data_IF_396260877731
#
_entry.id   IF_396260877731
#
_cell.length_a   1.000
_cell.length_b   1.000
_cell.length_c   1.000
_cell.angle_alpha   90.00
_cell.angle_beta   90.00
_cell.angle_gamma   90.00
#
_symmetry.space_group_name_H-M   'P 1'
#
loop_
_entity.id
_entity.type
_entity.pdbx_description
1 polymer ?
#
# COMPACT_ATOMS: atom_id res chain seq x y z
N UNK A 1 2.16 -41.40 14.83
CA UNK A 1 2.95 -40.14 13.59
C UNK A 1 4.13 -39.43 14.18
N UNK A 2 5.21 -39.18 13.60
CA UNK A 2 6.27 -39.39 14.43
C UNK A 2 7.17 -37.93 14.44
N UNK A 3 7.60 -37.35 15.26
CA UNK A 3 8.55 -36.41 15.36
C UNK A 3 8.80 -35.53 14.04
N UNK A 4 9.11 -36.17 12.92
CA UNK A 4 9.56 -35.77 12.02
C UNK A 4 8.59 -34.51 10.62
N UNK A 5 7.38 -34.78 11.21
CA UNK A 5 6.43 -34.22 10.73
C UNK A 5 6.48 -33.18 11.14
N UNK A 6 6.18 -32.93 12.54
CA UNK A 6 6.19 -31.44 13.03
C UNK A 6 8.01 -30.38 12.83
N UNK A 7 8.80 -31.06 12.65
CA UNK A 7 9.98 -30.33 11.94
C UNK A 7 10.21 -29.89 10.69
N UNK A 8 9.80 -30.36 9.70
CA UNK A 8 8.70 -30.19 8.04
C UNK A 8 7.60 -28.75 8.04
N UNK A 9 6.82 -28.90 9.15
CA UNK A 9 6.00 -27.99 9.39
C UNK A 9 6.55 -26.50 10.05
N UNK A 10 7.58 -26.62 10.67
CA UNK A 10 8.11 -25.63 12.08
C UNK A 10 8.96 -25.01 10.63
N UNK A 11 9.77 -25.84 10.01
CA UNK A 11 11.06 -24.96 9.06
C UNK A 11 9.93 -24.53 7.80
N UNK A 12 9.01 -24.87 7.49
CA UNK A 12 8.23 -23.97 6.66
C UNK A 12 7.86 -22.69 6.80
N UNK A 13 7.45 -22.89 8.05
CA UNK A 13 6.78 -21.35 8.90
C UNK A 13 7.91 -20.47 9.13
N UNK A 14 9.14 -21.06 9.42
CA UNK A 14 10.46 -20.20 10.12
C UNK A 14 10.96 -19.70 8.70
N UNK A 15 11.31 -20.42 7.46
CA UNK A 15 11.44 -20.39 6.40
C UNK A 15 9.95 -19.00 5.31
N UNK A 16 8.99 -19.13 6.07
CA UNK A 16 7.83 -18.01 5.03
C UNK A 16 7.70 -16.81 6.22
N UNK A 17 8.50 -16.83 7.16
CA UNK A 17 8.53 -15.37 8.04
C UNK A 17 9.58 -14.49 7.39
N UNK A 18 11.10 -15.51 7.29
CA UNK A 18 11.91 -14.65 6.90
C UNK A 18 11.81 -14.58 4.87
N UNK A 19 10.65 -14.79 4.42
CA UNK A 19 10.60 -14.26 3.27
C UNK A 19 9.42 -12.80 3.35
N UNK A 20 9.04 -12.72 4.47
CA UNK A 20 8.10 -11.36 4.44
C UNK A 20 8.87 -10.05 4.82
N UNK A 21 9.29 -9.77 2.83
CA UNK A 21 10.43 -8.70 2.59
C UNK A 21 9.68 -7.62 2.16
N UNK A 22 9.55 -6.40 2.28
CA UNK A 22 9.81 -4.89 1.56
C UNK A 22 8.83 -4.77 0.45
N UNK A 23 7.68 -4.17 0.95
CA UNK A 23 7.56 -3.41 0.23
C UNK A 23 7.02 -2.03 1.25
N UNK A 24 7.42 -1.57 1.71
CA UNK A 24 6.44 -0.64 2.28
C UNK A 24 7.73 0.84 3.11
N UNK A 25 8.54 0.60 3.23
CA UNK A 25 9.29 1.77 3.68
C UNK A 25 10.94 2.11 3.18
N UNK A 26 10.31 2.45 2.13
CA UNK A 26 11.12 3.38 0.57
C UNK A 26 10.80 4.62 1.75
N UNK A 27 11.35 5.60 2.56
CA UNK A 27 10.92 6.67 2.31
C UNK A 27 10.89 8.03 0.98
N UNK A 28 10.06 8.50 0.71
CA UNK A 28 9.58 8.89 -0.42
C UNK A 28 11.00 9.68 -0.33
N UNK A 29 11.44 10.19 -1.87
CA UNK A 29 12.50 10.95 -1.20
C UNK A 29 11.77 12.26 -1.24
N UNK A 30 12.32 13.12 -0.41
CA UNK A 30 11.86 14.64 -0.30
C UNK A 30 12.74 15.51 -1.65
N UNK A 31 11.62 16.10 -1.74
CA UNK A 31 11.15 16.60 -2.82
C UNK A 31 12.05 18.30 -3.13
N UNK A 32 13.54 18.10 -3.09
CA UNK A 32 14.11 19.63 -3.11
C UNK A 32 13.90 20.00 -4.00
N UNK A 33 13.20 21.26 -3.57
CA UNK A 33 12.72 22.32 -4.88
C UNK A 33 13.86 23.40 -5.07
N UNK A 34 14.66 22.99 -5.70
CA UNK A 34 15.51 23.91 -6.12
C UNK A 34 15.32 25.12 -6.83
N UNK A 35 15.16 26.26 -6.23
CA UNK A 35 14.77 27.66 -6.87
C UNK A 35 15.58 28.04 -8.03
N UNK A 36 15.25 27.76 -9.23
CA UNK A 36 15.84 28.31 -10.14
C UNK A 36 15.83 29.83 -10.68
N UNK A 37 16.53 30.76 -10.54
CA UNK A 37 16.61 32.02 -10.68
C UNK A 37 16.42 32.27 -11.81
N UNK A 38 16.09 33.01 -12.32
CA UNK A 38 15.31 33.64 -13.73
C UNK A 38 16.35 35.16 -13.27
N UNK A 39 17.27 34.99 -14.63
CA UNK A 39 18.11 36.11 -14.90
C UNK A 39 17.35 36.56 -16.22
N UNK A 40 16.94 38.30 -16.04
CA UNK A 40 16.39 39.16 -16.87
C UNK A 40 17.69 39.41 -18.01
N UNK A 41 17.72 38.56 -19.27
CA UNK A 41 18.33 39.53 -20.17
C UNK A 41 17.42 40.44 -21.27
N UNK A 42 17.83 41.15 -21.25
CA UNK A 42 16.83 42.35 -22.49
C UNK A 42 17.45 42.38 -23.32
N UNK A 43 16.98 41.78 -24.70
CA UNK A 43 17.34 42.00 -25.85
C UNK A 43 16.61 43.06 -26.77
N UNK A 44 16.13 44.12 -27.43
CA UNK A 44 15.69 44.58 -28.51
C UNK A 44 15.82 43.76 -29.45
N UNK A 45 15.20 43.85 -29.95
CA UNK A 45 14.89 43.73 -31.60
C UNK A 45 13.43 43.57 -32.39
N UNK A 46 12.93 44.43 -33.01
CA UNK A 46 11.97 44.62 -33.74
C UNK A 46 12.20 43.54 -35.03
N UNK A 47 10.86 43.11 -35.47
CA UNK A 47 10.24 42.52 -36.30
C UNK A 47 9.16 42.02 -36.54
N UNK A 48 8.10 42.51 -37.60
CA UNK A 48 6.89 42.69 -38.34
C UNK A 48 6.66 41.44 -38.73
N UNK A 49 5.61 40.86 -38.07
CA UNK A 49 5.24 39.28 -38.65
C UNK A 49 3.55 38.54 -38.19
N UNK A 50 3.19 39.08 -38.81
CA UNK A 50 1.83 38.80 -39.67
C UNK A 50 0.90 37.76 -38.28
N UNK A 51 -0.18 38.19 -37.69
CA UNK A 51 -1.58 37.37 -36.70
C UNK A 51 -1.91 36.94 -37.41
N UNK A 52 -1.35 35.22 -36.85
CA UNK A 52 -1.93 34.05 -37.57
C UNK A 52 -1.64 33.19 -36.06
N UNK A 53 -1.15 33.25 -34.95
CA UNK A 53 -0.75 32.54 -34.02
C UNK A 53 -1.44 32.64 -32.55
N UNK A 54 -2.28 33.59 -32.38
CA UNK A 54 -3.28 33.79 -31.96
C UNK A 54 -4.59 33.85 -31.70
N UNK A 55 -5.00 33.37 -32.27
CA UNK A 55 -6.17 32.48 -32.19
C UNK A 55 -6.34 31.18 -31.87
N UNK A 56 -5.38 30.24 -32.68
CA UNK A 56 -5.34 28.60 -32.37
C UNK A 56 -5.25 28.70 -30.74
N UNK A 57 -4.06 29.46 -30.05
CA UNK A 57 -3.51 29.28 -29.28
C UNK A 57 -4.62 29.92 -27.85
N UNK A 58 -5.57 30.28 -28.32
CA UNK A 58 -6.45 31.05 -27.57
C UNK A 58 -7.70 29.95 -27.05
N UNK A 59 -8.31 29.32 -28.57
CA UNK A 59 -9.34 28.04 -28.96
C UNK A 59 -8.77 26.87 -27.78
N UNK A 60 -7.19 26.93 -28.32
CA UNK A 60 -6.49 25.46 -27.31
C UNK A 60 -6.52 25.48 -25.94
N UNK A 61 -6.93 26.70 -25.55
CA UNK A 61 -6.40 26.89 -24.20
C UNK A 61 -8.57 27.36 -23.49
N UNK A 62 -9.19 27.27 -24.08
CA UNK A 62 -10.62 27.58 -24.07
C UNK A 62 -10.78 26.02 -23.88
N UNK A 63 -10.44 25.36 -24.71
CA UNK A 63 -11.09 23.93 -25.05
C UNK A 63 -10.54 22.96 -23.79
N UNK A 64 -9.02 23.31 -23.40
CA UNK A 64 -8.34 22.68 -21.69
C UNK A 64 -9.90 22.98 -20.81
N UNK A 65 -9.68 24.44 -20.73
CA UNK A 65 -10.93 25.02 -19.66
C UNK A 65 -12.01 24.06 -19.90
N UNK A 66 -12.48 24.03 -20.70
CA UNK A 66 -14.23 23.44 -20.94
C UNK A 66 -13.89 21.54 -20.51
N UNK A 67 -13.21 21.53 -20.47
CA UNK A 67 -12.64 19.56 -20.32
C UNK A 67 -12.45 19.60 -19.30
N UNK A 68 -11.69 20.37 -18.43
CA UNK A 68 -11.42 20.23 -16.69
C UNK A 68 -13.01 20.72 -16.43
N UNK A 69 -13.19 21.64 -16.61
CA UNK A 69 -14.72 22.20 -15.69
C UNK A 69 -15.51 20.66 -16.28
N UNK A 70 -15.85 20.08 -17.41
CA UNK A 70 -16.69 19.33 -17.74
C UNK A 70 -16.17 17.50 -17.16
N UNK A 71 -14.76 17.13 -16.76
CA UNK A 71 -14.36 16.21 -15.69
C UNK A 71 -14.90 16.68 -14.65
N UNK A 72 -15.02 18.25 -13.90
CA UNK A 72 -15.46 17.78 -12.29
C UNK A 72 -17.06 17.60 -12.35
N UNK A 73 -17.32 17.75 -13.32
CA UNK A 73 -18.98 17.64 -13.72
C UNK A 73 -19.81 16.03 -13.67
N UNK A 74 -18.75 15.48 -14.74
CA UNK A 74 -18.77 14.01 -14.75
C UNK A 74 -18.33 13.50 -13.28
N UNK A 75 -17.32 13.82 -12.65
CA UNK A 75 -17.01 12.93 -11.36
C UNK A 75 -18.30 12.73 -10.43
N UNK A 76 -18.57 14.48 -10.32
CA UNK A 76 -19.98 14.63 -9.30
C UNK A 76 -21.34 13.60 -9.46
N UNK A 77 -21.13 13.48 -11.22
CA UNK A 77 -22.11 12.60 -11.29
C UNK A 77 -22.03 11.39 -11.64
N UNK A 78 -20.90 10.94 -11.63
CA UNK A 78 -20.44 9.61 -11.03
C UNK A 78 -20.31 9.65 -9.82
N UNK A 79 -20.00 10.40 -8.35
CA UNK A 79 -20.45 10.42 -7.08
C UNK A 79 -22.13 10.07 -6.80
N UNK A 80 -22.60 10.64 -7.76
CA UNK A 80 -24.33 10.61 -7.48
C UNK A 80 -24.47 9.12 -7.82
N UNK A 81 -23.99 8.60 -9.30
CA UNK A 81 -24.95 7.14 -9.27
C UNK A 81 -24.27 6.47 -8.70
N UNK A 82 -23.00 6.13 -8.35
CA UNK A 82 -22.71 5.41 -6.78
C UNK A 82 -23.20 5.62 -5.43
N UNK A 83 -23.76 6.94 -5.47
CA UNK A 83 -24.68 7.25 -3.95
C UNK A 83 -26.01 6.07 -4.44
N UNK A 84 -26.75 6.15 -5.19
CA UNK A 84 -28.03 6.11 -5.51
C UNK A 84 -27.97 4.36 -6.38
N UNK A 85 -26.89 4.21 -6.51
CA UNK A 85 -26.59 2.49 -6.69
C UNK A 85 -27.45 2.61 -8.93
N UNK A 86 -27.16 4.29 -9.26
CA UNK A 86 -27.40 4.16 -10.22
C UNK A 86 -26.42 4.15 -11.96
N UNK A 87 -26.32 2.59 -11.83
CA UNK A 87 -25.78 1.55 -13.17
C UNK A 87 -25.63 3.02 -14.64
N UNK A 88 -26.86 2.98 -14.46
CA UNK A 88 -27.03 3.77 -16.30
C UNK A 88 -26.77 5.25 -15.74
N UNK A 89 -27.06 6.19 -15.06
CA UNK A 89 -26.19 6.92 -15.01
C UNK A 89 -24.79 7.67 -14.83
N UNK A 90 -23.82 6.20 -14.04
CA UNK A 90 -22.39 5.91 -14.41
C UNK A 90 -22.28 5.62 -16.23
N UNK A 91 -22.90 4.73 -16.79
CA UNK A 91 -22.87 4.51 -17.90
C UNK A 91 -23.33 5.90 -19.13
N UNK A 92 -24.09 6.50 -19.09
CA UNK A 92 -24.52 7.82 -19.16
C UNK A 92 -22.62 8.97 -19.41
N UNK A 93 -22.25 9.16 -18.36
CA UNK A 93 -20.81 9.58 -18.36
C UNK A 93 -19.50 9.22 -19.38
N UNK A 94 -19.61 8.09 -20.23
CA UNK A 94 -19.06 7.13 -20.58
C UNK A 94 -19.14 7.35 -22.25
N UNK A 95 -17.78 7.60 -23.48
CA UNK A 95 -18.17 8.26 -24.22
C UNK A 95 -18.93 6.92 -25.54
N UNK A 96 -18.06 5.89 -25.08
CA UNK A 96 -18.56 4.21 -25.69
C UNK A 96 -19.09 3.20 -24.63
N UNK A 97 -19.91 3.09 -24.30
CA UNK A 97 -20.29 2.18 -23.25
C UNK A 97 -20.43 0.79 -23.83
N UNK A 98 -20.67 0.76 -25.00
CA UNK A 98 -20.75 -0.70 -25.38
C UNK A 98 -19.36 -0.90 -26.01
N UNK A 99 -18.19 0.05 -26.10
CA UNK A 99 -16.89 -1.07 -26.25
C UNK A 99 -15.71 -1.34 -25.03
N UNK A 100 -14.64 -1.64 -25.36
CA UNK A 100 -14.17 -2.25 -24.14
C UNK A 100 -13.43 -1.20 -23.19
N UNK A 101 -13.86 0.07 -23.93
CA UNK A 101 -13.58 0.76 -22.80
C UNK A 101 -14.41 0.96 -21.57
N UNK A 102 -15.96 1.31 -22.22
CA UNK A 102 -16.97 0.73 -21.27
C UNK A 102 -17.32 -0.32 -20.44
N UNK A 103 -17.13 -1.38 -21.01
CA UNK A 103 -16.43 -2.46 -20.26
C UNK A 103 -15.71 -2.38 -19.12
N UNK A 104 -14.49 -1.70 -19.58
CA UNK A 104 -13.56 -1.51 -17.94
C UNK A 104 -14.45 -0.93 -17.07
N UNK A 105 -14.57 0.64 -17.42
CA UNK A 105 -15.74 1.15 -17.04
C UNK A 105 -17.12 1.01 -15.64
N UNK A 106 -17.65 0.02 -16.75
CA UNK A 106 -18.60 -1.01 -16.20
C UNK A 106 -18.05 -1.57 -14.56
N UNK A 107 -16.36 -2.52 -15.11
CA UNK A 107 -16.24 -2.72 -13.97
C UNK A 107 -15.34 -2.24 -12.30
N UNK A 108 -15.39 -1.46 -13.45
CA UNK A 108 -14.77 -0.36 -11.73
C UNK A 108 -16.00 0.16 -11.13
N UNK A 109 -16.88 0.61 -11.77
CA UNK A 109 -18.46 0.66 -11.19
C UNK A 109 -18.81 -0.11 -10.35
N UNK A 110 -18.82 -1.79 -10.63
CA UNK A 110 -19.02 -3.29 -9.99
C UNK A 110 -18.04 -2.49 -8.32
N UNK A 111 -17.00 -2.73 -9.05
CA UNK A 111 -15.56 -3.14 -7.69
C UNK A 111 -15.83 -1.71 -6.67
N UNK A 112 -16.06 -1.06 -7.63
CA UNK A 112 -16.68 0.49 -6.34
C UNK A 112 -18.11 0.76 -5.68
N UNK A 113 -18.74 -0.16 -5.93
CA UNK A 113 -20.23 -0.63 -5.57
C UNK A 113 -20.31 -1.54 -4.57
N UNK A 114 -19.10 -2.80 -4.68
CA UNK A 114 -18.90 -3.76 -4.04
C UNK A 114 -18.47 -3.29 -2.96
N UNK A 115 -17.41 -2.98 -2.55
CA UNK A 115 -16.63 -1.99 -1.39
C UNK A 115 -17.30 -0.91 -0.73
N UNK A 116 -18.36 -1.02 -1.54
CA UNK A 116 -19.00 0.41 -0.44
C UNK A 116 -18.91 1.51 -0.72
N UNK A 117 -18.12 1.88 -1.24
CA UNK A 117 -17.98 3.49 -2.12
C UNK A 117 -19.10 4.51 -2.99
N UNK A 118 -19.00 5.47 -2.02
CA UNK A 118 -20.12 6.06 -2.32
C UNK A 118 -19.82 7.41 -2.95
N UNK A 119 -18.51 7.54 -3.26
CA UNK A 119 -17.99 9.13 -2.81
C UNK A 119 -16.74 9.15 -3.89
N UNK A 120 -16.41 10.02 -5.07
CA UNK A 120 -15.06 10.23 -5.31
C UNK A 120 -14.70 11.77 -5.58
N UNK A 121 -13.61 11.68 -5.46
CA UNK A 121 -13.39 13.16 -5.01
C UNK A 121 -12.12 13.68 -6.12
N UNK A 122 -12.22 14.86 -6.67
CA UNK A 122 -11.19 14.69 -7.82
C UNK A 122 -10.10 15.78 -7.02
N UNK A 123 -9.07 16.05 -7.31
CA UNK A 123 -8.04 17.40 -7.35
C UNK A 123 -7.16 17.40 -8.19
N UNK A 124 -6.37 17.98 -7.77
CA UNK A 124 -5.31 18.53 -8.48
C UNK A 124 -4.76 18.07 -10.52
N UNK A 125 -6.22 18.27 -11.04
CA UNK A 125 -6.61 18.23 -12.60
C UNK A 125 -5.64 19.07 -13.06
N UNK A 126 -4.69 18.53 -14.08
CA UNK A 126 -3.21 18.68 -14.61
C UNK A 126 -3.62 17.89 -16.20
N UNK A 127 -3.47 19.20 -17.52
CA UNK A 127 -3.66 18.60 -18.66
C UNK A 127 -2.27 17.98 -19.16
N UNK A 128 -2.11 16.83 -19.46
CA UNK A 128 -0.74 16.24 -19.58
C UNK A 128 0.14 16.81 -20.89
N UNK A 129 1.24 17.06 -20.90
CA UNK A 129 2.24 17.62 -21.91
C UNK A 129 2.30 16.94 -23.01
N UNK A 130 2.25 15.06 -23.05
CA UNK A 130 2.25 14.43 -23.97
C UNK A 130 1.02 14.75 -24.60
N UNK A 131 1.57 14.70 -26.17
CA UNK A 131 0.45 14.43 -26.96
C UNK A 131 -0.18 12.71 -27.33
N UNK A 132 -0.95 12.20 -27.22
CA UNK A 132 -1.34 11.26 -27.60
C UNK A 132 -0.44 10.98 -29.05
N UNK A 133 -0.10 9.80 -28.95
CA UNK A 133 1.11 8.97 -29.62
C UNK A 133 -0.53 9.42 -30.82
N UNK A 134 -0.14 9.84 -32.35
CA UNK A 134 -0.58 9.30 -33.45
C UNK A 134 -1.16 7.40 -33.81
N UNK A 135 -1.65 7.36 -33.76
CA UNK A 135 -2.21 5.79 -34.23
C UNK A 135 -1.51 5.99 -35.66
N UNK A 136 -1.16 4.70 -35.64
CA UNK A 136 -0.25 4.62 -37.49
C UNK A 136 -0.74 5.27 -38.70
N UNK A 137 -0.37 6.26 -39.57
CA UNK A 137 -0.68 6.31 -40.32
C UNK A 137 -1.39 5.32 -41.35
N UNK A 138 -2.67 4.87 -41.76
CA UNK A 138 -3.09 3.77 -42.53
C UNK A 138 -3.41 4.64 -43.89
N UNK A 139 -3.16 4.60 -44.74
CA UNK A 139 -2.72 4.56 -46.18
C UNK A 139 -4.16 5.61 -46.48
N UNK A 140 -3.66 6.76 -47.30
CA UNK A 140 -4.81 7.71 -47.90
C UNK A 140 -5.98 7.47 -48.54
N UNK A 141 -6.68 7.47 -47.45
CA UNK A 141 -8.43 7.56 -47.86
C UNK A 141 -8.57 9.04 -48.25
N UNK A 142 -9.14 9.04 -49.26
CA UNK A 142 -9.84 10.76 -49.99
C UNK A 142 -10.33 11.54 -49.42
N UNK A 143 -9.70 12.63 -49.80
CA UNK A 143 -10.43 13.87 -49.19
C UNK A 143 -11.84 14.66 -49.34
N UNK A 144 -12.88 13.32 -48.99
CA UNK A 144 -14.40 13.72 -48.60
C UNK A 144 -14.62 13.35 -47.36
N UNK A 145 -14.17 13.02 -46.86
CA UNK A 145 -14.54 12.34 -45.03
C UNK A 145 -13.69 13.41 -43.91
N UNK A 146 -13.94 14.71 -44.33
CA UNK A 146 -13.68 15.68 -43.07
C UNK A 146 -15.01 15.58 -42.45
N UNK A 147 -14.47 13.97 -41.27
CA UNK A 147 -15.58 13.98 -40.58
C UNK A 147 -14.70 14.50 -39.61
N UNK A 148 -15.32 15.56 -38.75
CA UNK A 148 -15.07 16.08 -37.72
C UNK A 148 -14.01 15.17 -36.49
N UNK A 149 -12.97 16.02 -36.37
CA UNK A 149 -11.90 15.06 -35.57
C UNK A 149 -12.36 15.30 -34.30
N UNK A 150 -13.13 13.94 -33.56
CA UNK A 150 -13.61 14.43 -32.42
C UNK A 150 -12.35 14.88 -31.18
N UNK A 151 -12.35 16.09 -30.72
CA UNK A 151 -11.74 17.05 -29.68
C UNK A 151 -11.43 15.61 -28.82
N UNK A 152 -10.28 15.59 -28.58
CA UNK A 152 -9.48 14.41 -27.13
C UNK A 152 -8.57 15.49 -26.47
N UNK A 153 -9.22 15.40 -24.99
CA UNK A 153 -8.32 15.84 -23.79
C UNK A 153 -8.22 14.78 -23.24
N UNK A 154 -6.42 14.78 -23.23
CA UNK A 154 -5.65 13.88 -21.56
C UNK A 154 -5.08 14.99 -20.40
N UNK A 155 -5.39 14.50 -19.72
CA UNK A 155 -4.62 14.91 -18.08
C UNK A 155 -4.67 13.49 -17.51
N UNK A 156 -4.14 14.34 -16.35
CA UNK A 156 -3.83 13.51 -14.87
C UNK A 156 -4.53 14.17 -13.89
N UNK A 157 -5.07 13.56 -12.50
CA UNK A 157 -6.09 13.88 -11.67
C UNK A 157 -5.30 13.03 -10.34
N UNK A 158 -5.81 13.65 -8.95
CA UNK A 158 -5.97 12.84 -8.31
C UNK A 158 -7.58 12.77 -8.10
N UNK A 159 -7.42 10.70 -7.91
CA UNK A 159 -8.94 10.34 -7.54
C UNK A 159 -8.93 10.40 -5.97
N UNK A 160 -9.86 10.48 -4.95
CA UNK A 160 -10.20 10.22 -3.58
C UNK A 160 -11.34 9.23 -3.48
N UNK A 161 -10.94 8.28 -2.60
CA UNK A 161 -12.11 7.59 -2.62
C UNK A 161 -12.05 7.19 -0.95
N UNK A 162 -13.01 6.66 -0.27
CA UNK A 162 -12.83 5.52 0.84
C UNK A 162 -13.87 4.60 1.14
N UNK A 163 -13.71 3.56 1.69
CA UNK A 163 -14.71 2.26 2.14
C UNK A 163 -15.37 2.58 3.54
N UNK A 164 -16.47 2.85 3.20
CA UNK A 164 -17.12 3.45 4.34
C UNK A 164 -17.17 1.99 5.61
N UNK A 165 -16.99 2.71 6.74
CA UNK A 165 -16.18 1.56 7.74
C UNK A 165 -15.09 1.38 7.80
N UNK A 166 -14.60 1.24 7.16
CA UNK A 166 -13.40 0.62 6.91
C UNK A 166 -12.16 1.76 6.77
N UNK A 167 -11.91 2.63 6.25
CA UNK A 167 -11.06 3.58 5.84
C UNK A 167 -11.11 4.73 6.59
N UNK A 168 -10.69 5.36 7.58
CA UNK A 168 -10.16 6.40 8.43
C UNK A 168 -10.44 7.89 7.58
N UNK A 169 -10.26 7.98 6.89
CA UNK A 169 -10.03 9.18 5.78
C UNK A 169 -9.87 8.93 4.19
N UNK A 170 -10.14 9.78 3.45
CA UNK A 170 -9.53 9.36 1.98
C UNK A 170 -8.60 9.02 1.77
N UNK A 171 -8.52 7.61 1.13
CA UNK A 171 -7.14 7.37 -0.09
C UNK A 171 -7.00 7.88 -0.79
N UNK A 172 -5.97 8.85 -1.47
CA UNK A 172 -5.74 9.72 -2.32
C UNK A 172 -4.50 8.59 -4.06
N UNK A 173 -5.27 8.47 -4.84
CA UNK A 173 -4.95 7.99 -5.97
C UNK A 173 -4.59 8.08 -7.10
N UNK A 174 -3.45 8.18 -7.91
CA UNK A 174 -3.54 8.97 -9.49
C UNK A 174 -3.74 8.37 -10.39
N UNK A 175 -4.69 8.95 -11.36
CA UNK A 175 -5.28 8.24 -12.45
C UNK A 175 -5.05 9.39 -13.70
N UNK A 176 -4.72 8.55 -14.63
CA UNK A 176 -4.87 9.44 -15.79
C UNK A 176 -6.47 9.46 -16.66
N UNK A 177 -6.53 10.57 -17.19
CA UNK A 177 -8.29 10.68 -17.65
C UNK A 177 -8.19 11.11 -19.27
N UNK A 178 -9.04 10.52 -20.29
CA UNK A 178 -8.61 10.68 -21.30
C UNK A 178 -10.71 11.31 -21.55
N UNK A 179 -10.93 12.57 -22.16
CA UNK A 179 -11.96 12.89 -22.44
C UNK A 179 -11.99 12.91 -23.97
N UNK A 180 -13.21 13.07 -24.36
CA UNK A 180 -13.64 12.82 -25.70
C UNK A 180 -14.98 13.56 -26.05
N UNK A 181 -14.87 14.57 -27.09
CA UNK A 181 -16.30 15.25 -27.21
C UNK A 181 -17.71 14.02 -28.57
N UNK A 182 -18.39 13.98 -27.65
CA UNK A 182 -19.49 13.48 -28.51
C UNK A 182 -20.51 14.33 -28.65
N UNK A 183 -21.12 14.34 -29.96
CA UNK A 183 -21.96 15.46 -30.43
C UNK A 183 -21.89 16.74 -29.19
N UNK A 184 -20.95 17.15 -28.96
CA UNK A 184 -20.54 18.19 -28.85
C UNK A 184 -20.27 18.23 -27.20
N UNK A 185 -20.83 17.35 -26.62
CA UNK A 185 -20.53 16.96 -25.35
C UNK A 185 -18.78 16.64 -24.61
N UNK A 186 -18.25 16.87 -23.58
CA UNK A 186 -17.17 15.94 -22.77
C UNK A 186 -17.96 14.68 -22.80
N UNK A 187 -17.21 13.36 -22.67
CA UNK A 187 -17.35 12.31 -21.88
C UNK A 187 -16.41 11.47 -21.50
N UNK A 188 -16.36 11.03 -20.73
CA UNK A 188 -15.14 10.00 -20.29
C UNK A 188 -15.05 8.93 -21.21
N UNK A 189 -13.70 9.22 -22.23
CA UNK A 189 -13.22 7.55 -22.86
C UNK A 189 -12.60 6.91 -22.20
N UNK A 190 -11.70 7.28 -21.12
CA UNK A 190 -11.23 6.27 -20.17
C UNK A 190 -10.41 7.09 -19.05
N UNK A 191 -10.33 6.66 -17.88
CA UNK A 191 -9.38 6.68 -16.94
C UNK A 191 -8.73 5.34 -16.63
N UNK A 192 -7.67 5.57 -15.91
CA UNK A 192 -6.91 4.29 -15.53
C UNK A 192 -5.54 4.76 -14.48
N UNK A 193 -5.27 3.82 -13.78
CA UNK A 193 -4.60 4.03 -12.94
C UNK A 193 -2.77 4.24 -13.35
N UNK A 194 -2.03 4.36 -12.94
CA UNK A 194 -0.11 3.78 -13.44
C UNK A 194 -0.41 2.97 -13.56
N UNK A 195 0.74 2.45 -14.68
CA UNK A 195 0.52 0.84 -15.59
C UNK A 195 1.39 0.18 -14.39
N UNK A 196 2.43 0.75 -13.37
CA UNK A 196 2.29 -0.53 -12.13
C UNK A 196 2.30 -0.19 -11.02
N UNK A 197 0.53 0.56 -11.15
CA UNK A 197 0.01 0.57 -9.35
C UNK A 197 -1.69 0.40 -9.65
N UNK A 198 -1.82 -0.62 -8.82
CA UNK A 198 -3.55 -0.70 -9.44
C UNK A 198 -4.35 -0.27 -7.60
N UNK A 199 -5.54 -0.51 -7.99
CA UNK A 199 -6.64 -0.44 -6.91
C UNK A 199 -7.63 -0.93 -6.41
N UNK A 200 -7.65 -1.61 -5.19
CA UNK A 200 -8.68 -2.67 -5.19
C UNK A 200 -10.06 -2.65 -6.24
N UNK A 201 -10.30 -1.60 -6.85
CA UNK A 201 -11.58 -2.25 -7.84
C UNK A 201 -11.13 -2.02 -8.78
N UNK A 202 -9.95 -1.91 -9.34
CA UNK A 202 -9.05 -1.81 -10.23
C UNK A 202 -8.93 -3.71 -10.99
N UNK A 203 -9.53 -4.42 -9.49
CA UNK A 203 -9.76 -5.66 -10.04
C UNK A 203 -10.86 -6.05 -10.56
N UNK A 204 -11.16 -7.04 -11.51
CA UNK A 204 -12.04 -7.78 -12.26
C UNK A 204 -12.05 -9.22 -12.38
N UNK A 205 -13.55 -9.51 -12.31
CA UNK A 205 -14.60 -9.75 -11.29
C UNK A 205 -14.32 -9.49 -9.70
N UNK A 206 -14.50 -8.29 -9.11
CA UNK A 206 -14.61 -8.09 -8.07
C UNK A 206 -15.87 -8.67 -6.62
N UNK A 207 -15.45 -9.58 -5.83
CA UNK A 207 -16.33 -10.13 -5.27
C UNK A 207 -15.88 -9.37 -3.81
N UNK A 208 -16.51 -9.23 -2.67
CA UNK A 208 -16.43 -8.70 -1.50
C UNK A 208 -17.64 -9.68 -0.68
N UNK A 209 -16.65 -10.00 1.07
CA UNK A 209 -17.27 -10.56 2.17
C UNK A 209 -16.99 -9.65 2.93
N UNK A 210 -17.67 -9.83 3.99
CA UNK A 210 -17.75 -8.22 5.17
C UNK A 210 -18.09 -8.77 6.64
N UNK A 211 -17.56 -8.73 7.84
CA UNK A 211 -18.33 -8.35 8.88
C UNK A 211 -18.05 -6.79 9.31
N UNK A 212 -18.29 -6.76 10.52
CA UNK A 212 -18.31 -5.20 11.28
C UNK A 212 -16.71 -4.73 11.29
N UNK A 213 -15.85 -6.13 11.33
CA UNK A 213 -14.26 -5.13 11.62
C UNK A 213 -13.53 -5.57 10.20
N UNK A 214 -13.91 -6.59 9.64
CA UNK A 214 -13.17 -7.12 8.34
C UNK A 214 -13.55 -6.73 7.01
N UNK A 215 -13.05 -6.32 6.31
CA UNK A 215 -13.61 -6.03 4.33
C UNK A 215 -12.44 -7.23 3.76
N UNK A 216 -12.75 -8.49 3.11
CA UNK A 216 -11.98 -9.53 2.25
C UNK A 216 -12.03 -9.14 0.84
N UNK A 217 -11.49 -8.51 0.07
CA UNK A 217 -12.05 -8.37 -1.53
C UNK A 217 -11.05 -9.03 -2.57
N UNK A 218 -11.36 -9.52 -3.91
CA UNK A 218 -10.79 -9.69 -4.71
C UNK A 218 -11.47 -10.67 -5.94
N UNK A 219 -10.59 -10.93 -6.87
CA UNK A 219 -11.78 -11.50 -8.30
C UNK A 219 -11.72 -13.21 -7.66
N UNK A 220 -11.93 -13.90 -6.73
CA UNK A 220 -11.68 -14.88 -6.61
C UNK A 220 -12.98 -15.59 -6.24
N UNK A 221 -13.30 -16.93 -5.92
CA UNK A 221 -14.69 -17.45 -5.48
C UNK A 221 -15.10 -17.23 -3.84
N UNK A 222 -16.17 -16.70 -3.78
CA UNK A 222 -17.15 -16.11 -2.50
C UNK A 222 -16.20 -16.90 -1.63
N UNK A 223 -16.45 -18.06 -1.41
CA UNK A 223 -16.10 -19.27 -0.19
C UNK A 223 -14.58 -18.97 -0.08
N UNK A 224 -13.61 -18.93 -1.15
CA UNK A 224 -11.91 -18.32 -0.40
C UNK A 224 -12.14 -17.25 0.07
N UNK A 225 -12.94 -15.98 -0.08
CA UNK A 225 -13.05 -14.59 0.51
C UNK A 225 -13.80 -15.30 2.04
N UNK A 226 -14.75 -15.90 2.21
CA UNK A 226 -15.11 -16.01 3.57
C UNK A 226 -14.08 -16.96 4.17
N UNK A 227 -13.46 -18.24 3.78
CA UNK A 227 -12.12 -18.54 4.54
C UNK A 227 -11.29 -17.68 5.06
N UNK A 228 -10.82 -16.54 4.32
CA UNK A 228 -9.96 -15.99 4.62
C UNK A 228 -10.43 -14.79 5.36
N UNK A 229 -11.67 -14.61 5.63
CA UNK A 229 -12.34 -13.35 6.26
C UNK A 229 -12.07 -14.15 7.81
N UNK A 230 -12.92 -15.40 8.17
CA UNK A 230 -12.94 -16.15 9.67
C UNK A 230 -11.16 -15.71 9.98
N UNK A 231 -10.08 -16.65 8.40
CA UNK A 231 -8.53 -16.17 9.49
C UNK A 231 -8.28 -14.76 9.70
N UNK A 232 -8.69 -13.46 8.98
CA UNK A 232 -8.27 -12.45 9.86
C UNK A 232 -9.06 -11.65 10.49
N UNK A 233 -10.29 -12.51 10.96
CA UNK A 233 -10.64 -12.08 12.06
C UNK A 233 -9.53 -12.56 13.60
N UNK A 234 -9.70 -13.82 13.47
CA UNK A 234 -8.75 -14.37 14.27
C UNK A 234 -7.49 -13.66 14.69
N UNK A 235 -6.61 -13.19 13.59
CA UNK A 235 -5.68 -12.27 13.33
C UNK A 235 -6.20 -10.95 14.15
N UNK A 236 -7.29 -10.46 13.46
CA UNK A 236 -7.69 -9.09 14.75
C UNK A 236 -7.98 -9.58 16.26
N UNK A 237 -8.60 -10.24 16.65
CA UNK A 237 -8.80 -10.94 17.96
C UNK A 237 -7.52 -10.87 18.78
N UNK A 238 -6.46 -11.56 18.13
CA UNK A 238 -4.78 -11.47 18.83
C UNK A 238 -3.98 -9.76 18.84
N UNK A 239 -4.24 -9.60 17.45
CA UNK A 239 -3.75 -7.82 17.65
C UNK A 239 -4.79 -7.27 18.79
N UNK A 240 -5.82 -7.39 18.88
CA UNK A 240 -6.72 -6.95 19.56
C UNK A 240 -6.18 -7.38 21.51
N UNK A 241 -5.67 -8.42 21.20
CA UNK A 241 -5.55 -8.82 23.09
C UNK A 241 -4.29 -8.21 23.02
N UNK A 242 -3.16 -7.92 22.03
CA UNK A 242 -1.83 -7.12 22.52
C UNK A 242 -2.08 -5.67 22.39
N UNK A 243 -2.74 -5.25 21.85
CA UNK A 243 -3.00 -3.70 21.51
C UNK A 243 -4.10 -2.97 22.39
N UNK A 244 -5.06 -4.13 23.26
CA UNK A 244 -6.50 -3.05 23.78
C UNK A 244 -7.33 -2.78 23.18
N UNK A 245 -7.44 -2.90 22.03
CA UNK A 245 -8.40 -2.12 20.92
C UNK A 245 -8.70 -2.83 19.21
N UNK A 246 -9.64 -2.45 19.55
CA UNK A 246 -10.25 -3.39 18.03
C UNK A 246 -10.07 -2.14 16.97
N UNK A 247 -9.88 -3.11 15.72
CA UNK A 247 -9.67 -1.77 14.41
C UNK A 247 -10.24 -2.03 13.28
N UNK A 248 -10.49 -1.27 12.03
CA UNK A 248 -11.39 -2.29 11.27
C UNK A 248 -10.16 -2.42 9.96
N UNK A 249 -9.80 -3.44 9.32
CA UNK A 249 -9.18 -3.76 8.36
C UNK A 249 -9.37 -4.21 7.10
N UNK A 250 -8.96 -3.51 6.13
CA UNK A 250 -9.20 -4.12 4.64
C UNK A 250 -7.84 -5.05 3.97
N UNK A 251 -8.88 -6.32 3.39
CA UNK A 251 -7.70 -7.51 2.82
C UNK A 251 -7.93 -7.89 1.53
N UNK A 252 -6.94 -7.52 0.64
CA UNK A 252 -7.35 -8.30 -0.62
C UNK A 252 -6.62 -9.28 -1.07
N UNK A 253 -7.28 -9.95 -1.73
CA UNK A 253 -7.20 -11.84 -2.05
C UNK A 253 -7.25 -11.70 -3.73
N UNK A 254 -5.65 -11.08 -4.51
CA UNK A 254 -5.37 -11.80 -5.51
C UNK A 254 -5.81 -12.60 -6.20
N UNK A 255 -6.01 -13.07 -7.90
CA UNK A 255 -5.96 -14.29 -7.92
C UNK A 255 -4.87 -14.18 -8.54
N UNK A 256 -3.44 -13.39 -8.56
CA UNK A 256 -2.13 -14.02 -9.04
C UNK A 256 -1.44 -12.96 -8.59
N UNK A 257 -0.21 -13.94 -8.35
CA UNK A 257 1.49 -13.05 -7.86
C UNK A 257 1.33 -11.56 -8.82
N UNK A 258 1.06 -11.37 -10.07
CA UNK A 258 1.10 -10.12 -10.73
C UNK A 258 0.51 -9.39 -10.03
N UNK A 259 -1.15 -9.68 -10.11
CA UNK A 259 -1.61 -8.56 -9.38
C UNK A 259 -1.81 -7.91 -7.94
N UNK A 260 -1.06 -9.10 -7.52
CA UNK A 260 -0.79 -8.43 -5.71
C UNK A 260 0.41 -7.72 -5.65
N UNK A 261 1.29 -7.88 -6.86
CA UNK A 261 2.37 -6.36 -7.03
C UNK A 261 2.26 -5.34 -7.71
N UNK A 262 1.02 -5.10 -8.80
CA UNK A 262 0.49 -4.10 -8.80
C UNK A 262 0.01 -3.24 -8.15
N UNK A 263 -0.56 -4.43 -6.78
CA UNK A 263 -1.67 -3.78 -5.69
C UNK A 263 -0.24 -2.88 -4.84
N UNK A 264 0.66 -3.57 -4.67
CA UNK A 264 1.62 -3.33 -3.86
C UNK A 264 2.25 -1.73 -4.34
N UNK A 265 2.25 -1.41 -5.95
CA UNK A 265 2.65 -0.54 -6.69
C UNK A 265 4.55 -0.91 -6.58
N UNK A 266 4.60 -2.28 -7.26
CA UNK A 266 5.99 -2.92 -7.50
C UNK A 266 6.32 -2.81 -8.89
N UNK A 267 5.28 -2.64 -9.73
CA UNK A 267 5.18 -2.55 -11.36
C UNK A 267 4.79 -3.91 -11.86
N UNK A 268 4.61 -4.44 -12.82
CA UNK A 268 4.39 -5.21 -13.50
C UNK A 268 5.88 -6.09 -13.60
N UNK A 269 5.84 -7.26 -13.26
CA UNK A 269 6.83 -8.13 -12.99
C UNK A 269 7.61 -8.13 -14.38
N UNK A 270 8.43 -7.84 -14.57
CA UNK A 270 9.77 -8.41 -16.16
C UNK A 270 10.10 -9.49 -15.58
N UNK A 271 9.42 -10.25 -16.35
CA UNK A 271 10.00 -12.26 -16.31
C UNK A 271 10.59 -12.68 -15.66
N UNK A 272 11.97 -12.11 -14.55
CA UNK A 272 12.80 -13.23 -13.54
C UNK A 272 13.32 -12.79 -12.82
N UNK A 273 12.63 -11.48 -12.06
CA UNK A 273 12.50 -11.09 -10.52
C UNK A 273 10.78 -10.58 -10.43
N UNK A 274 10.08 -11.27 -10.05
CA UNK A 274 9.32 -10.51 -9.24
C UNK A 274 9.50 -10.09 -7.81
N UNK A 275 9.33 -8.91 -7.45
CA UNK A 275 9.86 -8.18 -6.44
C UNK A 275 8.88 -9.10 -5.43
N UNK A 276 7.82 -9.95 -5.18
CA UNK A 276 7.24 -10.44 -4.23
C UNK A 276 7.90 -12.09 -4.05
N UNK A 277 8.84 -12.46 -4.97
CA UNK A 277 9.57 -13.66 -5.19
C UNK A 277 9.97 -13.84 -3.69
N UNK A 278 9.26 -14.50 -3.11
CA UNK A 278 9.28 -15.10 -1.33
C UNK A 278 8.29 -14.50 -0.62
N UNK A 279 7.84 -13.50 -0.65
CA UNK A 279 6.83 -12.59 0.20
C UNK A 279 5.30 -13.31 0.20
N UNK A 280 4.73 -13.59 1.11
CA UNK A 280 3.12 -14.30 1.36
C UNK A 280 2.25 -12.98 1.30
N UNK A 281 2.29 -12.34 2.24
CA UNK A 281 1.29 -10.77 2.24
C UNK A 281 2.26 -9.84 2.56
N UNK A 282 1.68 -8.21 2.55
CA UNK A 282 1.99 -7.32 2.53
C UNK A 282 1.13 -6.46 2.97
N UNK A 283 1.43 -5.60 3.59
CA UNK A 283 0.57 -3.73 3.56
C UNK A 283 0.76 -2.77 2.56
N UNK A 284 0.28 -2.48 2.14
CA UNK A 284 0.41 -1.65 1.34
C UNK A 284 -0.25 -0.16 2.00
N UNK A 285 0.77 0.60 2.51
CA UNK A 285 0.53 2.13 3.41
C UNK A 285 -0.53 2.76 2.57
N UNK A 286 -1.36 3.46 3.19
CA UNK A 286 -2.09 3.99 3.00
C UNK A 286 -1.46 5.89 3.44
N UNK A 287 -1.94 7.01 2.77
CA UNK A 287 -1.49 8.13 2.93
C UNK A 287 -1.15 8.33 4.33
N UNK A 288 0.00 8.81 4.74
CA UNK A 288 -0.49 9.50 6.32
C UNK A 288 0.36 10.97 5.84
N UNK A 289 -0.67 12.35 6.47
CA UNK A 289 -0.12 13.64 6.46
C UNK A 289 0.23 13.29 7.76
N UNK A 290 1.28 14.49 8.00
CA UNK A 290 2.50 14.88 9.26
C UNK A 290 1.78 14.60 10.35
N UNK A 291 1.82 14.25 11.22
CA UNK A 291 1.33 14.30 12.96
C UNK A 291 -0.10 13.91 12.62
N UNK A 292 -0.41 12.68 11.62
CA UNK A 292 -1.96 11.71 11.69
C UNK A 292 -1.10 10.35 11.38
N UNK A 293 -2.47 9.86 11.89
CA UNK A 293 -2.82 8.56 11.65
C UNK A 293 -2.91 7.55 10.05
N UNK A 294 -2.07 6.50 10.36
CA UNK A 294 -2.50 5.73 8.96
C UNK A 294 -4.19 5.98 8.57
N UNK A 295 -4.61 6.09 7.23
CA UNK A 295 -5.95 6.19 7.48
C UNK A 295 -6.98 4.93 6.41
N UNK A 296 -6.00 4.43 5.56
CA UNK A 296 -6.60 3.61 4.52
C UNK A 296 -5.54 2.60 4.29
N UNK A 297 -4.86 1.67 4.78
CA UNK A 297 -3.57 0.85 4.87
C UNK A 297 -5.06 -0.50 4.00
N UNK A 298 -3.78 -1.04 3.33
CA UNK A 298 -4.42 -2.53 2.99
C UNK A 298 -3.37 -3.65 3.14
N UNK A 299 -4.05 -4.70 3.35
CA UNK A 299 -3.33 -5.88 3.74
C UNK A 299 -3.93 -6.64 1.86
N UNK A 300 -2.55 -6.91 1.32
CA UNK A 300 -2.30 -7.51 0.07
C UNK A 300 -1.78 -9.16 0.44
N UNK A 301 -2.71 -10.16 0.09
CA UNK A 301 -2.27 -11.43 0.19
C UNK A 301 -1.67 -12.19 -1.34
N UNK A 302 -0.44 -12.21 -1.25
CA UNK A 302 0.05 -13.24 -2.15
C UNK A 302 -0.15 -14.87 -2.63
N UNK A 303 -1.37 -14.95 -3.65
CA UNK A 303 -1.92 -16.36 -3.51
C UNK A 303 -1.18 -17.57 -3.63
N UNK A 304 -0.15 -17.44 -4.39
CA UNK A 304 0.63 -18.41 -4.21
C UNK A 304 1.98 -18.87 -2.67
N UNK A 305 2.22 -17.77 -2.28
CA UNK A 305 2.98 -17.60 -0.99
C UNK A 305 1.93 -18.16 -0.15
N UNK A 306 0.38 -17.70 0.29
CA UNK A 306 -0.41 -18.15 1.04
C UNK A 306 -0.88 -19.40 0.82
N UNK A 307 -0.99 -20.13 -0.66
CA UNK A 307 -0.94 -21.38 -0.65
C UNK A 307 0.00 -22.81 -0.59
N UNK A 308 0.89 -22.28 -0.02
CA UNK A 308 2.11 -23.08 0.03
C UNK A 308 2.28 -22.92 2.05
N UNK A 309 1.14 -22.19 2.60
CA UNK A 309 1.16 -21.92 4.41
C UNK A 309 0.23 -23.31 4.70
N UNK A 310 1.05 -23.68 5.54
CA UNK A 310 -0.22 -24.46 6.73
C UNK A 310 -1.01 -23.49 7.42
N UNK A 311 -2.17 -23.99 7.73
CA UNK A 311 -3.16 -22.40 8.86
C UNK A 311 -2.50 -21.98 9.53
N UNK A 312 -1.97 -22.67 10.65
CA UNK A 312 -0.92 -22.18 11.84
C UNK A 312 -0.11 -20.77 11.02
N UNK A 313 0.47 -20.82 10.00
CA UNK A 313 1.58 -20.42 9.13
C UNK A 313 0.79 -18.99 8.70
N UNK A 314 -0.50 -19.22 7.52
CA UNK A 314 -1.18 -17.97 7.52
C UNK A 314 -1.97 -17.45 8.75
N UNK A 315 -2.10 -17.81 9.60
CA UNK A 315 -2.53 -16.95 10.73
C UNK A 315 -1.44 -16.65 11.80
N UNK A 316 -0.11 -16.55 11.61
CA UNK A 316 1.42 -15.96 12.02
C UNK A 316 1.07 -14.66 10.79
N UNK A 317 1.41 -14.93 9.45
CA UNK A 317 1.55 -14.22 8.19
C UNK A 317 0.04 -12.42 8.95
N UNK A 318 -0.54 -13.46 8.77
CA UNK A 318 -2.37 -12.28 8.89
C UNK A 318 -1.65 -11.64 9.93
N UNK A 319 -1.67 -11.81 11.47
CA UNK A 319 -1.61 -11.34 12.29
C UNK A 319 -0.34 -10.45 12.72
N UNK A 320 0.52 -10.84 11.59
CA UNK A 320 1.86 -9.82 11.68
C UNK A 320 1.52 -8.47 10.80
N UNK A 321 0.45 -8.90 9.44
CA UNK A 321 0.40 -7.47 8.73
C UNK A 321 -1.24 -6.86 9.56
N UNK A 322 -1.41 -7.38 10.42
CA UNK A 322 -2.43 -6.78 11.00
C UNK A 322 -2.07 -6.05 12.35
N UNK A 323 -0.94 -6.17 12.42
CA UNK A 323 -0.42 -5.45 13.53
C UNK A 323 0.15 -4.41 13.16
N UNK A 324 1.05 -4.22 11.97
CA UNK A 324 0.88 -3.26 11.26
C UNK A 324 -0.26 -2.23 11.04
N UNK A 325 -1.34 -2.56 10.35
CA UNK A 325 -2.33 -2.12 10.48
C UNK A 325 -2.65 -1.43 11.48
N UNK A 326 -3.10 -2.09 12.65
CA UNK A 326 -3.23 -1.46 13.73
C UNK A 326 -1.92 -0.27 14.28
N UNK A 327 -0.75 -0.77 14.32
CA UNK A 327 -0.02 0.61 14.42
C UNK A 327 0.25 1.51 14.06
N UNK A 328 0.06 1.46 13.12
CA UNK A 328 0.03 2.86 11.91
C UNK A 328 -1.45 3.48 12.17
N UNK A 329 -2.67 3.08 12.85
CA UNK A 329 -3.82 3.31 12.42
C UNK A 329 -3.84 4.47 14.12
N UNK A 330 -2.86 4.07 14.96
CA UNK A 330 -2.58 4.25 16.43
C UNK A 330 -1.62 5.03 16.70
N UNK A 331 -1.02 5.79 15.78
CA UNK A 331 0.64 5.91 15.82
C UNK A 331 0.55 7.42 14.64
N UNK A 332 1.16 8.44 15.88
CA UNK A 332 1.72 9.50 14.62
C UNK A 332 2.78 9.38 13.88
N UNK A 333 3.67 8.44 14.03
CA UNK A 333 5.09 8.24 13.69
C UNK A 333 5.26 7.30 13.26
N UNK A 334 6.16 7.19 11.83
CA UNK A 334 6.81 5.42 11.84
C UNK A 334 7.48 5.18 12.33
N UNK A 335 7.35 3.84 12.99
CA UNK A 335 8.62 3.29 13.94
C UNK A 335 10.01 2.52 13.22
N UNK A 336 10.73 2.93 14.07
CA UNK A 336 12.44 2.37 13.58
C UNK A 336 11.65 0.83 12.89
N UNK A 337 12.42 -0.04 11.90
CA UNK A 337 12.20 -0.93 11.36
C UNK A 337 12.22 -2.02 11.80
N UNK A 338 13.14 -2.02 12.99
CA UNK A 338 13.26 -3.41 14.14
C UNK A 338 12.03 -2.91 15.20
N UNK A 339 11.92 -2.34 15.21
CA UNK A 339 10.78 -1.96 16.53
C UNK A 339 9.45 -2.34 15.79
N UNK A 340 8.98 -1.79 14.72
CA UNK A 340 7.89 -2.33 13.97
C UNK A 340 7.67 -3.95 13.14
N UNK A 341 9.19 -4.34 12.81
CA UNK A 341 8.84 -5.67 12.47
C UNK A 341 8.79 -6.13 13.38
N UNK A 342 9.25 -6.55 14.36
CA UNK A 342 9.95 -7.14 15.83
C UNK A 342 8.85 -7.17 16.82
N UNK A 343 7.84 -5.90 16.70
CA UNK A 343 6.37 -5.98 17.40
C UNK A 343 5.51 -6.87 16.64
N UNK A 344 5.73 -6.67 15.27
CA UNK A 344 4.72 -7.28 14.43
C UNK A 344 4.99 -8.88 14.59
N UNK A 345 6.16 -9.40 14.56
CA UNK A 345 6.64 -10.63 15.15
C UNK A 345 6.13 -11.46 16.36
N UNK A 346 6.77 -10.44 17.04
CA UNK A 346 6.34 -11.10 18.34
C UNK A 346 4.45 -10.90 19.05
N UNK A 347 4.11 -10.11 18.22
CA UNK A 347 2.32 -10.50 17.90
C UNK A 347 2.00 -11.50 17.41
N UNK A 348 2.66 -11.86 16.37
CA UNK A 348 2.12 -13.16 15.26
C UNK A 348 2.69 -14.42 15.92
N UNK A 349 3.63 -14.36 16.78
CA UNK A 349 4.38 -15.85 17.71
C UNK A 349 3.81 -16.07 19.08
N UNK A 350 3.75 -14.97 19.64
CA UNK A 350 3.64 -15.12 21.04
C UNK A 350 2.44 -16.17 21.35
N UNK A 351 1.52 -16.76 20.31
CA UNK A 351 0.60 -17.40 21.06
C UNK A 351 0.37 -18.68 20.12
N UNK A 352 1.74 -19.06 19.47
CA UNK A 352 1.47 -20.22 18.30
C UNK A 352 2.29 -21.23 19.40
N UNK A 353 2.80 -21.25 20.81
CA UNK A 353 3.50 -22.21 21.13
C UNK A 353 5.08 -23.41 20.21
N UNK A 354 5.34 -22.07 19.37
CA UNK A 354 6.57 -23.01 18.74
C UNK A 354 7.76 -22.34 19.51
N UNK A 355 8.75 -23.73 19.44
CA UNK A 355 9.98 -23.08 19.98
C UNK A 355 11.25 -21.94 19.33
N UNK A 356 11.44 -21.18 19.79
CA UNK A 356 11.94 -20.33 19.70
C UNK A 356 13.65 -20.39 19.00
N UNK A 357 14.11 -21.80 19.04
CA UNK A 357 15.57 -22.18 18.75
C UNK A 357 14.85 -22.55 17.00
N UNK A 358 13.63 -23.00 16.90
CA UNK A 358 13.04 -23.49 15.39
C UNK A 358 13.00 -21.85 14.74
N UNK A 359 11.80 -21.01 15.26
CA UNK A 359 11.43 -19.60 14.39
C UNK A 359 13.04 -18.82 14.63
N UNK A 360 14.13 -18.51 15.43
CA UNK A 360 14.87 -18.30 14.73
C UNK A 360 16.06 -19.03 14.51
N UNK A 361 16.04 -20.01 13.46
CA UNK A 361 17.16 -20.77 13.28
C UNK A 361 17.99 -20.18 12.35
N UNK A 362 17.88 -19.63 11.45
CA UNK A 362 18.71 -18.40 10.27
C UNK A 362 19.67 -17.87 11.43
N UNK A 363 19.00 -16.97 12.33
CA UNK A 363 19.88 -16.01 13.14
C UNK A 363 20.54 -16.93 13.81
N UNK A 364 20.30 -17.88 14.45
CA UNK A 364 21.08 -18.82 15.54
C UNK A 364 21.75 -19.36 14.63
N UNK A 365 22.18 -20.03 14.06
CA UNK A 365 22.80 -20.55 12.65
C UNK A 365 24.03 -19.50 12.49
N UNK A 366 23.84 -18.16 11.96
CA UNK A 366 24.83 -17.16 11.83
C UNK A 366 25.79 -16.68 13.70
N UNK A 367 24.98 -16.67 14.44
CA UNK A 367 25.21 -16.58 16.07
C UNK A 367 26.35 -17.59 16.25
N UNK A 368 25.87 -18.60 15.71
CA UNK A 368 27.31 -20.18 15.96
C UNK A 368 28.56 -19.67 15.30
N UNK A 369 28.13 -19.39 14.45
CA UNK A 369 29.14 -19.27 12.78
C UNK A 369 30.18 -17.77 13.15
N UNK A 370 29.69 -16.53 13.32
CA UNK A 370 30.13 -14.99 13.49
C UNK A 370 30.20 -14.68 14.53
N UNK A 371 29.38 -15.07 15.73
CA UNK A 371 29.22 -14.70 17.08
C UNK A 371 27.62 -12.95 16.81
N UNK A 372 27.31 -12.99 18.07
CA UNK A 372 25.99 -12.47 17.83
C UNK A 372 26.05 -10.82 17.24
N UNK A 373 25.22 -10.42 16.67
CA UNK A 373 25.13 -9.10 15.78
C UNK A 373 25.53 -7.64 16.75
N UNK A 374 26.07 -7.05 16.60
CA UNK A 374 26.79 -5.92 16.90
C UNK A 374 25.66 -4.92 17.49
N UNK A 375 24.42 -4.55 16.41
CA UNK A 375 23.63 -3.30 16.63
C UNK A 375 21.99 -4.34 16.41
N UNK A 376 20.86 -3.94 16.96
CA UNK A 376 19.53 -4.01 16.15
C UNK A 376 19.98 -4.03 14.51
N UNK A 377 18.77 -4.50 14.06
CA UNK A 377 19.08 -4.45 12.29
C UNK A 377 18.49 -2.90 12.10
N UNK A 378 19.25 -2.98 11.04
CA UNK A 378 19.16 -0.90 10.37
C UNK A 378 17.92 -1.59 8.78
N UNK A 379 17.64 -0.69 8.24
CA UNK A 379 16.83 -0.57 7.07
C UNK A 379 17.54 -1.82 6.05
N UNK A 380 19.06 -1.36 6.36
CA UNK A 380 19.79 -1.75 4.82
C UNK A 380 19.54 -3.31 5.28
N UNK A 381 19.43 -4.22 6.52
CA UNK A 381 19.37 -6.09 6.69
C UNK A 381 18.57 -6.60 6.05
N UNK A 382 17.27 -5.61 6.14
CA UNK A 382 16.65 -5.92 5.28
C UNK A 382 15.81 -5.75 3.90
N UNK A 383 16.79 -4.88 3.73
CA UNK A 383 16.90 -4.83 2.08
C UNK A 383 17.64 -6.19 0.84
N UNK A 384 17.29 -7.11 1.44
CA UNK A 384 17.70 -8.61 0.02
C UNK A 384 19.11 -8.49 -0.28
N UNK A 385 19.80 -6.67 -0.88
CA UNK A 385 20.86 -6.46 -1.72
C UNK A 385 21.95 -6.69 -0.64
N UNK A 386 22.06 -6.42 0.20
CA UNK A 386 23.45 -6.40 1.27
C UNK A 386 23.52 -7.17 2.59
N UNK A 387 21.90 -7.59 2.87
CA UNK A 387 21.64 -8.21 4.44
C UNK A 387 21.22 -9.44 4.03
N UNK A 388 20.97 -10.03 5.17
CA UNK A 388 20.34 -10.91 5.70
C UNK A 388 18.70 -10.97 6.03
N UNK A 389 17.53 -10.59 5.15
CA UNK A 389 15.93 -10.09 5.69
C UNK A 389 15.28 -11.26 6.70
N UNK A 390 15.99 -12.60 6.39
CA UNK A 390 15.89 -13.60 7.70
C UNK A 390 15.79 -13.88 8.81
N UNK A 391 17.31 -12.87 8.60
CA UNK A 391 18.18 -12.97 10.40
C UNK A 391 17.41 -11.59 10.66
N UNK A 392 17.37 -10.44 10.17
CA UNK A 392 16.77 -9.56 10.70
C UNK A 392 15.64 -9.23 10.90
N UNK A 393 14.66 -10.32 10.41
CA UNK A 393 13.12 -10.30 11.28
C UNK A 393 13.63 -11.02 12.39
N UNK A 394 14.47 -11.77 12.47
CA UNK A 394 14.54 -12.89 13.40
C UNK A 394 14.98 -12.21 14.95
N UNK A 395 16.42 -11.39 14.33
CA UNK A 395 16.58 -10.36 15.31
C UNK A 395 15.72 -9.46 16.07
N UNK A 396 14.83 -8.57 15.39
CA UNK A 396 13.98 -7.65 15.12
C UNK A 396 12.75 -8.43 16.89
N UNK A 397 12.38 -9.78 15.95
CA UNK A 397 11.79 -10.31 16.79
C UNK A 397 11.92 -10.84 18.47
N UNK A 398 13.27 -11.01 18.43
CA UNK A 398 14.31 -11.84 19.68
C UNK A 398 14.45 -10.56 20.35
N UNK A 399 14.58 -8.93 19.67
CA UNK A 399 14.42 -8.38 20.28
C UNK A 399 13.28 -7.64 21.58
N UNK A 400 12.36 -7.53 20.64
CA UNK A 400 10.89 -7.38 21.05
C UNK A 400 10.59 -8.22 22.30
N UNK A 401 11.15 -9.74 22.16
CA UNK A 401 10.61 -10.49 22.86
C UNK A 401 11.15 -10.39 24.21
N UNK A 402 12.59 -10.07 24.02
CA UNK A 402 13.49 -9.76 25.36
C UNK A 402 12.90 -8.17 26.02
N UNK A 403 12.47 -7.55 25.43
CA UNK A 403 11.66 -6.12 25.97
C UNK A 403 10.22 -6.50 26.84
N UNK A 404 9.73 -7.67 25.99
CA UNK A 404 8.33 -7.58 26.66
C UNK A 404 8.60 -8.60 27.80
N UNK A 405 9.94 -9.49 28.01
CA UNK A 405 10.45 -10.45 28.88
C UNK A 405 10.84 -9.32 30.46
N UNK A 406 11.41 -8.37 29.91
CA UNK A 406 12.14 -7.59 30.70
C UNK A 406 10.98 -6.51 31.41
N UNK A 407 10.31 -5.82 30.67
CA UNK A 407 8.83 -4.75 31.11
C UNK A 407 7.40 -5.66 31.10
N UNK A 408 7.58 -6.49 30.71
CA UNK A 408 5.95 -7.29 30.29
C UNK A 408 5.49 -6.79 29.10
N UNK A 409 4.76 -7.76 28.78
CA UNK A 409 4.08 -7.23 27.52
C UNK A 409 3.27 -5.64 27.54
N UNK A 410 2.77 -4.90 28.33
CA UNK A 410 2.66 -3.38 28.23
C UNK A 410 3.65 -2.61 28.09
N UNK A 411 4.46 -3.08 28.47
CA UNK A 411 5.93 -2.46 28.52
C UNK A 411 6.40 -2.15 27.02
N UNK A 412 6.50 -3.43 26.58
CA UNK A 412 6.75 -3.24 24.96
C UNK A 412 5.55 -2.75 24.40
N UNK A 413 4.61 -2.92 24.56
CA UNK A 413 3.18 -1.99 23.76
C UNK A 413 3.41 -0.32 23.97
N UNK A 414 3.77 0.11 25.15
CA UNK A 414 4.28 1.50 25.52
C UNK A 414 5.27 2.04 24.98
N UNK A 415 6.52 1.04 24.85
CA UNK A 415 7.74 1.56 24.14
C UNK A 415 7.19 1.98 22.60
N UNK A 416 6.46 1.20 21.76
CA UNK A 416 5.85 1.46 20.65
C UNK A 416 4.97 2.57 20.62
N UNK A 417 3.90 2.94 21.18
CA UNK A 417 3.24 4.17 21.29
C UNK A 417 4.08 5.00 21.95
N UNK A 418 4.93 5.27 22.93
CA UNK A 418 5.76 6.38 22.90
C UNK A 418 6.80 6.74 21.56
N UNK A 419 7.45 5.50 21.20
CA UNK A 419 7.90 5.78 19.57
C UNK A 419 7.09 6.22 18.89
N UNK A 420 6.13 5.80 18.54
CA UNK A 420 4.97 6.04 17.53
C UNK A 420 4.25 7.82 17.59
N UNK A 421 3.93 8.02 18.85
CA UNK A 421 3.38 9.16 19.17
C UNK A 421 1.31 8.55 19.56
N UNK A 422 0.81 9.27 20.39
CA UNK A 422 -0.52 8.73 20.62
C UNK A 422 -1.20 9.60 20.15
N UNK A 423 -2.41 10.18 19.60
CA UNK A 423 -2.81 10.73 18.66
C UNK A 423 -4.08 11.51 20.41
N UNK A 424 -3.54 13.04 20.44
CA UNK A 424 -4.75 13.02 21.99
C UNK A 424 -4.30 13.35 23.22
N UNK A 425 -2.85 12.46 22.84
CA UNK A 425 -2.48 12.42 24.17
C UNK A 425 -1.78 13.69 24.56
N UNK A 426 -2.05 14.87 26.00
CA UNK A 426 -1.22 15.76 26.09
C UNK A 426 0.28 15.60 26.15
N UNK A 427 0.98 14.52 26.45
CA UNK A 427 2.50 14.45 26.41
C UNK A 427 2.74 13.76 25.53
N UNK A 428 2.14 13.46 24.01
CA UNK A 428 3.09 13.23 23.29
C UNK A 428 3.98 14.60 22.80
N UNK A 429 5.44 14.16 22.27
CA UNK A 429 6.28 15.00 21.50
C UNK A 429 5.62 15.66 19.93
N UNK A 430 5.98 16.69 20.02
CA UNK A 430 5.73 17.49 18.76
C UNK A 430 6.25 16.83 17.23
N UNK A 431 7.04 15.60 17.87
CA UNK A 431 8.09 15.02 17.21
C UNK A 431 8.17 13.67 17.32
N UNK A 432 9.20 12.76 16.28
CA UNK A 432 9.21 11.48 16.73
C UNK A 432 10.22 11.61 17.76
N UNK A 433 9.83 10.52 18.71
CA UNK A 433 10.94 9.97 19.92
C UNK A 433 12.08 8.98 19.47
N UNK A 434 12.95 9.30 20.00
CA UNK A 434 14.59 8.54 19.89
C UNK A 434 14.51 7.04 20.58
N UNK A 435 14.15 6.26 19.98
CA UNK A 435 13.91 4.82 20.35
C UNK A 435 14.76 4.62 21.71
N UNK A 436 15.97 4.80 21.41
CA UNK A 436 17.23 4.76 22.69
C UNK A 436 16.57 5.35 23.84
N UNK A 437 15.98 7.01 23.93
CA UNK A 437 15.75 7.17 25.20
C UNK A 437 14.48 6.69 25.13
N UNK A 438 13.69 6.32 24.92
CA UNK A 438 12.13 5.44 24.71
C UNK A 438 12.40 4.31 25.39
N UNK A 439 13.46 3.55 24.83
CA UNK A 439 13.94 2.20 25.36
C UNK A 439 14.29 2.66 26.50
N UNK A 440 15.29 3.51 26.91
CA UNK A 440 15.55 3.53 28.28
C UNK A 440 14.66 4.63 29.61
N UNK A 441 13.62 4.95 29.68
CA UNK A 441 12.23 5.07 30.29
C UNK A 441 11.20 4.02 30.57
N UNK A 442 11.48 3.17 29.84
CA UNK A 442 10.53 1.59 29.66
C UNK A 442 11.14 0.82 30.14
N UNK A 443 12.71 0.66 30.10
CA UNK A 443 13.50 -0.82 30.66
C UNK A 443 14.55 0.48 32.03
N UNK A 444 14.68 0.87 32.09
CA UNK A 444 15.86 1.71 33.16
C UNK A 444 17.45 1.18 32.74
N UNK A 445 17.51 1.27 31.75
CA UNK A 445 18.94 0.62 31.34
C UNK A 445 19.16 1.01 29.76
N UNK A 446 20.11 1.28 29.50
CA UNK A 446 20.80 2.28 28.19
C UNK A 446 20.87 1.05 27.40
N UNK A 447 20.39 1.93 25.95
CA UNK A 447 20.95 0.85 24.50
C UNK A 447 21.90 -0.04 24.36
N UNK A 448 22.89 0.67 25.54
CA UNK A 448 24.40 -0.69 25.47
C UNK A 448 23.86 -1.35 26.26
N UNK A 449 23.42 -1.49 27.30
CA UNK A 449 23.11 -2.35 28.61
C UNK A 449 22.19 -3.22 28.00
N UNK A 450 21.31 -3.34 27.25
CA UNK A 450 19.96 -3.75 26.51
C UNK A 450 20.71 -4.67 25.45
N UNK A 451 21.43 -3.80 24.68
CA UNK A 451 22.31 -4.75 23.73
C UNK A 451 23.39 -6.35 24.38
N UNK A 452 24.00 -5.20 25.00
CA UNK A 452 24.86 -6.46 25.51
C UNK A 452 24.19 -7.67 26.03
N UNK A 453 22.94 -7.12 26.78
CA UNK A 453 21.95 -8.78 27.79
C UNK A 453 21.64 -9.25 26.35
N UNK A 454 20.84 -8.61 25.44
CA UNK A 454 20.23 -9.73 24.05
C UNK A 454 21.36 -10.48 23.63
N UNK A 455 22.69 -9.90 23.15
CA UNK A 455 23.46 -10.30 22.40
C UNK A 455 24.16 -11.64 23.96
N UNK A 456 24.07 -11.09 24.92
CA UNK A 456 24.36 -12.59 25.46
C UNK A 456 23.10 -13.62 25.66
N UNK A 457 22.10 -13.40 25.28
CA UNK A 457 20.74 -13.99 25.02
C UNK A 457 21.00 -15.04 23.50
N UNK A 458 21.10 -14.68 22.77
CA UNK A 458 21.77 -15.02 21.53
C UNK A 458 22.31 -16.05 21.52
N UNK A 459 23.69 -15.77 22.25
CA UNK A 459 24.79 -16.67 22.58
C UNK A 459 24.31 -17.69 23.32
N UNK A 460 23.19 -17.35 24.45
CA UNK A 460 22.82 -18.90 24.90
C UNK A 460 21.90 -19.98 24.21
N UNK A 461 20.98 -19.06 23.74
CA UNK A 461 20.02 -20.06 22.54
C UNK A 461 20.82 -20.45 21.24
N UNK A 462 22.14 -19.79 20.54
CA UNK A 462 22.67 -20.32 19.73
C UNK A 462 23.62 -21.60 20.30
N UNK A 463 23.76 -22.14 21.54
CA UNK A 463 24.44 -22.83 22.46
C UNK A 463 23.60 -24.06 22.87
N UNK A 464 22.34 -24.19 22.78
CA UNK A 464 21.81 -25.20 23.77
C UNK A 464 20.96 -25.75 22.09
#
# INVERSE_FOLDING_TARGET
>A
MTAHGAAVVTALVAGVVATLVLSGCAPSPASTSTSATVSTGTTSGADTGVDAGASAGSEASGASEAAQTALTTLMAARSRALETGDRTAWLATIADPQGPDGSAEEAAYAGLVALGVRELIVSEVRRSATPATPATPAAEVSQQAQTLKAQTWTGSMRLGYAIPGFDRGVRWVARTVTLTQVAGQWLIQRWVGPADRWEVFDLSPLQVVRSERALVAGPVAQDVLRDRLAEVEVGQDRVAAALGRAFPAVVVVPATTDQAALLLGNGAPSSEQSPLAGQVAATTHGPREPSATAVADRVVLDPQGMGRLTPAGRRVVLTHELTHVSVRAGTLHDLPLWLSEGFAEWVAFRDEGMDVTVVAARLLSQVRASGPPATLPTPTDFAGTAGDPAAAYQESWLAASRIATLAGPDGLVGLVRRVGGVPGASSSPAGPVDPAAALTEVLGQSMSQFLAGWQSELVTLAAG
#
